data_IF_589774974245
#
_entry.id   IF_589774974245
#
_cell.length_a   1.000
_cell.length_b   1.000
_cell.length_c   1.000
_cell.angle_alpha   90.00
_cell.angle_beta   90.00
_cell.angle_gamma   90.00
#
_symmetry.space_group_name_H-M   'P 1'
#
loop_
_entity.id
_entity.type
_entity.pdbx_description
1 polymer ?
#
# COMPACT_ATOMS: atom_id res chain seq x y z
N UNK A 1 -44.90 34.72 -54.20
CA UNK A 1 -43.46 33.74 -53.59
C UNK A 1 -43.67 33.88 -52.04
N UNK A 2 -43.84 32.82 -51.71
CA UNK A 2 -43.31 32.86 -49.80
C UNK A 2 -41.89 32.27 -49.57
N UNK A 3 -41.52 33.65 -49.06
CA UNK A 3 -40.10 33.51 -48.14
C UNK A 3 -39.35 32.53 -47.64
N UNK A 4 -38.34 32.09 -47.92
CA UNK A 4 -37.48 31.51 -47.67
C UNK A 4 -37.06 31.51 -46.47
N UNK A 5 -37.11 30.32 -45.49
CA UNK A 5 -36.90 30.08 -44.65
C UNK A 5 -35.56 30.26 -43.95
N UNK A 6 -34.58 30.75 -42.79
CA UNK A 6 -33.50 31.16 -42.60
C UNK A 6 -33.05 29.65 -41.95
N UNK A 7 -31.71 29.69 -42.12
CA UNK A 7 -31.02 27.95 -41.53
C UNK A 7 -30.69 28.11 -40.28
N UNK A 8 -30.88 27.09 -39.35
CA UNK A 8 -31.23 27.16 -38.22
C UNK A 8 -29.60 26.92 -37.65
N UNK A 9 -29.03 27.46 -36.82
CA UNK A 9 -27.82 27.32 -36.46
C UNK A 9 -27.45 25.66 -35.76
N UNK A 10 -26.75 24.66 -36.26
CA UNK A 10 -26.47 23.58 -35.84
C UNK A 10 -25.79 23.56 -34.63
N UNK A 11 -26.15 22.65 -33.51
CA UNK A 11 -26.13 22.57 -31.92
C UNK A 11 -24.65 22.35 -32.05
N UNK A 12 -24.34 23.59 -31.39
CA UNK A 12 -22.60 23.38 -30.80
C UNK A 12 -21.67 22.38 -30.43
N UNK A 13 -21.34 21.70 -30.91
CA UNK A 13 -20.51 20.41 -30.23
C UNK A 13 -19.52 20.79 -28.69
N UNK A 14 -20.65 20.42 -27.91
CA UNK A 14 -20.07 20.32 -25.80
C UNK A 14 -18.36 19.57 -26.23
N UNK A 15 -17.41 20.37 -26.61
CA UNK A 15 -16.26 19.72 -26.40
C UNK A 15 -16.40 19.05 -24.83
N UNK A 16 -15.71 17.95 -24.28
CA UNK A 16 -15.59 16.99 -23.35
C UNK A 16 -15.07 18.02 -22.25
N UNK A 17 -15.76 18.29 -21.45
CA UNK A 17 -15.13 18.61 -19.89
C UNK A 17 -13.84 17.98 -19.50
N UNK A 18 -12.48 18.51 -19.59
CA UNK A 18 -11.70 17.98 -18.98
C UNK A 18 -12.14 17.55 -17.26
N UNK A 19 -11.81 16.61 -17.14
CA UNK A 19 -11.76 15.83 -16.00
C UNK A 19 -11.44 16.96 -15.05
N UNK A 20 -12.09 17.83 -13.97
CA UNK A 20 -11.15 18.60 -12.61
C UNK A 20 -10.39 17.76 -11.87
N UNK A 21 -9.08 17.59 -11.91
CA UNK A 21 -8.15 17.03 -11.12
C UNK A 21 -8.78 17.06 -9.43
N UNK A 22 -9.41 15.72 -8.88
CA UNK A 22 -9.88 16.11 -7.89
C UNK A 22 -8.34 16.30 -6.69
N UNK A 23 -8.72 17.37 -5.67
CA UNK A 23 -7.25 17.83 -5.18
C UNK A 23 -6.72 16.64 -4.20
N UNK A 24 -5.39 15.99 -4.77
CA UNK A 24 -4.64 15.39 -4.03
C UNK A 24 -4.24 16.38 -3.01
N UNK A 25 -4.32 16.29 -1.47
CA UNK A 25 -3.51 16.94 -0.48
C UNK A 25 -2.48 16.61 -0.76
N UNK A 26 -1.30 17.58 -1.35
CA UNK A 26 0.00 17.17 -1.74
C UNK A 26 0.71 16.62 -0.67
N UNK A 27 1.03 15.54 -0.28
CA UNK A 27 2.06 15.34 0.74
C UNK A 27 3.48 15.62 0.68
N UNK A 28 4.39 15.72 1.91
CA UNK A 28 5.52 16.99 1.81
C UNK A 28 6.10 15.65 0.79
N UNK A 29 7.33 16.41 0.04
CA UNK A 29 7.93 16.21 -1.26
C UNK A 29 8.94 15.05 -0.93
N UNK A 30 9.03 13.64 -1.23
CA UNK A 30 9.66 12.70 -1.44
C UNK A 30 9.10 11.24 -0.16
N UNK A 31 7.52 11.19 -0.18
CA UNK A 31 6.80 10.58 0.21
C UNK A 31 7.24 8.96 -0.06
N UNK A 32 6.96 8.24 0.68
CA UNK A 32 6.87 6.82 -0.01
C UNK A 32 5.46 5.90 -0.48
N UNK A 33 5.11 5.49 -0.97
CA UNK A 33 3.73 4.33 -0.89
C UNK A 33 3.34 4.40 0.49
N UNK A 34 4.08 3.66 1.55
CA UNK A 34 3.66 3.60 2.69
C UNK A 34 2.89 5.08 3.14
N UNK A 35 3.36 6.14 2.90
CA UNK A 35 3.29 7.73 3.27
C UNK A 35 1.64 7.54 3.25
N UNK A 36 1.52 7.40 1.70
CA UNK A 36 0.11 7.68 0.97
C UNK A 36 -0.72 6.61 1.31
N UNK A 37 -0.75 5.36 1.41
CA UNK A 37 -1.47 4.20 2.26
C UNK A 37 -1.80 4.38 3.47
N UNK A 38 -1.11 5.06 4.33
CA UNK A 38 -1.64 5.22 5.90
C UNK A 38 -1.97 6.87 6.14
N UNK A 39 -1.78 7.42 5.17
CA UNK A 39 -2.10 9.01 5.73
C UNK A 39 -2.94 9.18 4.66
N UNK A 40 -4.07 10.27 5.22
CA UNK A 40 -5.47 10.87 4.13
C UNK A 40 -4.61 11.88 2.83
N UNK A 41 -3.53 11.45 2.25
CA UNK A 41 -3.40 12.33 1.29
C UNK A 41 -4.08 11.98 -0.09
N UNK A 42 -4.74 10.21 -0.21
CA UNK A 42 -5.84 10.20 -1.46
C UNK A 42 -7.56 9.99 -0.87
N UNK A 43 -7.88 11.05 -1.50
CA UNK A 43 -8.83 11.36 -1.28
C UNK A 43 -10.57 10.85 -2.19
N UNK A 44 -9.57 10.44 -3.40
CA UNK A 44 -10.20 10.17 -4.66
C UNK A 44 -9.47 8.70 -5.39
N UNK A 45 -10.41 7.98 -5.95
CA UNK A 45 -9.51 6.78 -6.44
C UNK A 45 -8.60 7.57 -7.63
N UNK A 46 -6.93 6.72 -7.39
CA UNK A 46 -5.98 7.12 -8.42
C UNK A 46 -5.19 5.88 -8.92
N UNK A 47 -4.47 6.30 -10.41
CA UNK A 47 -3.86 5.35 -10.78
C UNK A 47 -2.36 5.64 -10.52
N UNK A 48 -1.93 4.53 -10.16
CA UNK A 48 -0.40 5.25 -9.43
C UNK A 48 0.19 4.22 -10.91
N UNK A 49 1.51 4.78 -12.38
CA UNK A 49 1.97 4.27 -12.50
C UNK A 49 3.47 4.36 -12.75
N UNK A 50 4.17 3.14 -13.08
CA UNK A 50 5.77 3.49 -12.82
C UNK A 50 6.50 2.72 -14.17
N UNK A 51 7.44 3.38 -14.61
CA UNK A 51 8.34 2.23 -15.53
C UNK A 51 8.66 1.05 -14.96
N UNK A 52 8.58 -0.13 -15.41
CA UNK A 52 8.57 -1.59 -15.21
C UNK A 52 7.80 -2.04 -14.13
N UNK A 53 6.52 -1.26 -14.06
CA UNK A 53 5.57 -2.20 -13.16
C UNK A 53 4.26 -1.84 -13.48
N UNK A 54 3.66 -3.10 -12.56
CA UNK A 54 2.19 -2.95 -13.77
C UNK A 54 1.76 -1.74 -12.72
N UNK A 55 0.61 -1.11 -13.69
CA UNK A 55 -0.60 -0.05 -13.11
C UNK A 55 -1.29 -0.58 -11.88
N UNK A 56 -1.11 -0.27 -10.93
CA UNK A 56 -2.37 -0.21 -9.48
C UNK A 56 -2.97 1.17 -9.21
N UNK A 57 -4.25 0.50 -9.48
CA UNK A 57 -5.75 1.44 -8.46
C UNK A 57 -5.41 1.21 -7.67
N UNK A 58 -5.65 2.63 -7.44
CA UNK A 58 -5.83 2.25 -5.33
C UNK A 58 -7.22 3.14 -5.30
N UNK A 59 -8.26 2.62 -4.16
CA UNK A 59 -9.28 3.19 -4.35
C UNK A 59 -9.34 3.72 -2.31
N UNK A 60 -9.20 4.87 -2.20
CA UNK A 60 -9.14 5.03 -0.71
C UNK A 60 -10.11 4.60 0.37
N UNK A 61 -11.36 4.87 -0.69
CA UNK A 61 -12.85 4.65 -0.04
C UNK A 61 -13.05 3.20 0.38
N UNK A 62 -13.02 2.42 -0.30
CA UNK A 62 -13.01 1.01 -0.04
C UNK A 62 -11.69 0.17 0.65
N UNK A 63 -10.54 1.56 0.79
CA UNK A 63 -9.37 0.70 1.51
C UNK A 63 -8.76 -0.86 0.49
N UNK A 64 -9.27 -0.24 -0.68
CA UNK A 64 -8.93 -1.20 -1.65
C UNK A 64 -7.82 -1.31 -2.79
N UNK A 65 -7.08 -2.20 -3.60
CA UNK A 65 -6.27 -1.82 -4.80
C UNK A 65 -6.81 -2.66 -5.70
N UNK A 66 -6.40 -2.18 -6.92
CA UNK A 66 -6.36 -3.29 -8.19
C UNK A 66 -5.35 -3.28 -9.01
N UNK A 67 -4.91 -4.29 -9.28
CA UNK A 67 -3.44 -4.61 -10.15
C UNK A 67 -3.83 -5.74 -11.18
N UNK A 68 -3.94 -6.31 -12.35
CA UNK A 68 -3.80 -7.25 -13.18
C UNK A 68 -2.66 -7.77 -13.46
N UNK A 69 -3.21 -9.24 -12.88
CA UNK A 69 -2.60 -10.32 -12.89
C UNK A 69 -0.74 -10.69 -12.91
N UNK A 70 -0.29 -10.04 -12.07
CA UNK A 70 0.84 -9.66 -11.39
C UNK A 70 1.36 -10.27 -10.02
N UNK A 71 2.06 -11.05 -9.67
CA UNK A 71 2.54 -11.09 -8.24
C UNK A 71 2.87 -9.77 -7.87
N UNK A 72 2.68 -9.89 -6.35
CA UNK A 72 2.90 -9.03 -5.71
C UNK A 72 4.86 -8.10 -5.64
N UNK A 73 5.83 -9.35 -6.03
CA UNK A 73 6.50 -8.72 -6.61
C UNK A 73 6.98 -7.30 -7.83
N UNK A 74 6.50 -7.75 -8.90
CA UNK A 74 5.94 -6.88 -9.90
C UNK A 74 5.60 -5.25 -9.51
N UNK A 75 5.36 -5.51 -8.34
CA UNK A 75 4.83 -3.89 -7.56
C UNK A 75 6.24 -3.41 -6.77
N UNK A 76 7.35 -3.75 -6.43
CA UNK A 76 8.30 -3.66 -6.24
C UNK A 76 9.02 -1.80 -5.84
N UNK A 77 8.61 -1.88 -7.52
CA UNK A 77 9.18 -0.59 -8.42
C UNK A 77 8.56 0.95 -7.44
N UNK A 78 7.02 0.44 -7.21
CA UNK A 78 6.35 1.52 -6.40
C UNK A 78 6.46 1.27 -4.96
N UNK A 79 7.29 0.57 -4.15
CA UNK A 79 7.37 0.38 -3.12
C UNK A 79 8.51 1.28 -2.77
N UNK A 80 9.86 0.78 -3.68
CA UNK A 80 11.01 1.36 -3.27
C UNK A 80 11.57 2.67 -3.65
N UNK A 81 10.71 3.34 -4.54
CA UNK A 81 10.64 4.71 -5.37
C UNK A 81 10.17 5.69 -4.44
N UNK A 82 10.87 7.22 -4.22
CA UNK A 82 9.87 7.99 -3.66
C UNK A 82 8.98 8.60 -4.73
N UNK A 83 7.41 8.59 -4.25
CA UNK A 83 7.12 9.18 -4.91
C UNK A 83 6.35 10.61 -4.75
N UNK A 84 5.63 11.51 -5.87
CA UNK A 84 4.74 12.67 -6.06
C UNK A 84 3.82 12.52 -5.84
N UNK A 85 3.04 13.57 -5.86
CA UNK A 85 1.27 14.47 -6.13
C UNK A 85 0.95 13.82 -7.66
N UNK A 86 2.17 14.10 -8.71
CA UNK A 86 1.97 13.85 -10.08
C UNK A 86 2.09 12.29 -10.70
N UNK A 87 3.07 11.66 -9.73
CA UNK A 87 3.10 10.41 -9.69
C UNK A 87 1.39 9.24 -9.81
N UNK A 88 0.15 10.29 -9.26
CA UNK A 88 -1.31 9.79 -9.37
C UNK A 88 -2.10 10.41 -10.23
N UNK A 89 -2.38 9.59 -10.92
CA UNK A 89 -3.57 10.35 -11.79
C UNK A 89 -4.82 10.10 -11.25
N UNK A 90 -5.74 11.24 -11.19
CA UNK A 90 -7.00 10.94 -10.88
C UNK A 90 -8.02 10.53 -11.87
N UNK A 91 -8.38 9.23 -11.64
CA UNK A 91 -9.60 8.43 -12.48
C UNK A 91 -11.00 8.53 -12.25
N UNK A 92 -11.75 8.09 -13.11
CA UNK A 92 -13.06 8.54 -13.20
C UNK A 92 -13.83 6.71 -12.59
N UNK A 93 -15.06 7.32 -12.46
CA UNK A 93 -15.70 6.19 -11.56
C UNK A 93 -15.16 5.18 -12.50
N UNK A 94 -16.15 5.39 -13.64
CA UNK A 94 -15.62 4.01 -14.84
C UNK A 94 -14.65 3.53 -14.96
N UNK A 95 -13.43 4.24 -15.29
CA UNK A 95 -12.48 3.74 -14.60
C UNK A 95 -11.82 2.53 -13.92
N UNK A 96 -12.57 3.15 -12.78
CA UNK A 96 -12.14 2.22 -11.08
C UNK A 96 -13.18 0.90 -11.84
N UNK A 97 -14.74 1.10 -12.33
CA UNK A 97 -15.59 -0.09 -12.41
C UNK A 97 -14.79 -0.92 -13.12
N UNK A 98 -14.36 -0.18 -14.48
CA UNK A 98 -13.29 -1.38 -15.26
C UNK A 98 -12.20 -1.99 -14.60
N UNK A 99 -11.70 -1.28 -13.40
CA UNK A 99 -10.52 -2.03 -12.80
C UNK A 99 -11.24 -3.10 -12.08
N UNK A 100 -12.32 -3.07 -11.62
CA UNK A 100 -13.00 -4.14 -10.57
C UNK A 100 -13.19 -5.13 -11.74
N UNK A 101 -13.78 -5.06 -13.12
CA UNK A 101 -14.08 -5.86 -13.80
C UNK A 101 -12.91 -6.68 -13.94
N UNK A 102 -11.54 -6.23 -14.46
CA UNK A 102 -10.53 -6.71 -14.70
C UNK A 102 -9.42 -7.36 -13.75
N UNK A 103 -9.73 -7.04 -12.23
CA UNK A 103 -9.00 -7.40 -11.19
C UNK A 103 -9.75 -7.50 -9.94
N UNK A 104 -9.93 -8.17 -9.28
CA UNK A 104 -10.59 -8.15 -8.17
C UNK A 104 -9.91 -7.83 -6.84
N UNK A 105 -10.56 -6.90 -6.14
CA UNK A 105 -10.09 -5.66 -5.01
C UNK A 105 -8.93 -6.73 -3.91
N UNK A 106 -7.82 -6.15 -3.95
CA UNK A 106 -6.87 -6.36 -2.77
C UNK A 106 -6.78 -5.35 -1.32
N UNK A 107 -7.30 -5.56 -0.71
CA UNK A 107 -6.81 -4.66 0.70
C UNK A 107 -5.77 -3.89 0.57
N UNK A 108 -5.48 -2.96 0.90
CA UNK A 108 -4.82 -1.97 1.36
C UNK A 108 -3.35 -2.61 2.02
N UNK A 109 -3.75 -3.28 3.29
CA UNK A 109 -3.07 -3.98 4.49
C UNK A 109 -1.90 -4.89 3.39
N UNK A 110 -2.31 -5.38 2.11
CA UNK A 110 -1.76 -6.27 1.65
C UNK A 110 -0.70 -5.82 1.10
N UNK A 111 -0.90 -4.31 0.41
CA UNK A 111 -0.30 -3.43 -0.57
C UNK A 111 0.82 -3.32 0.58
N UNK A 112 0.61 -2.31 1.56
CA UNK A 112 1.02 -1.77 3.30
C UNK A 112 2.27 -3.07 3.20
N UNK A 113 1.48 -3.96 3.95
CA UNK A 113 2.42 -5.12 4.56
C UNK A 113 4.13 -4.99 2.93
N UNK A 114 3.67 -5.32 1.89
CA UNK A 114 4.73 -5.62 0.59
C UNK A 114 5.56 -4.44 0.63
N UNK A 115 4.98 -3.37 0.78
CA UNK A 115 5.80 -1.59 0.88
C UNK A 115 6.68 -1.93 1.53
N UNK A 116 6.38 -2.04 3.00
CA UNK A 116 7.11 -1.90 4.31
C UNK A 116 8.23 -3.49 4.09
N UNK A 117 7.90 -4.23 3.61
CA UNK A 117 8.89 -5.35 3.72
C UNK A 117 10.00 -4.99 3.26
N UNK A 118 9.78 -4.69 1.47
CA UNK A 118 10.41 -3.57 0.56
C UNK A 118 11.71 -2.75 0.84
N UNK A 119 10.89 -1.99 1.68
CA UNK A 119 11.67 -0.75 2.02
C UNK A 119 12.76 -1.03 3.04
N UNK A 120 12.41 -2.13 4.25
CA UNK A 120 12.88 -2.29 5.72
C UNK A 120 14.41 -2.73 5.03
N UNK A 121 14.31 -3.64 4.18
CA UNK A 121 16.51 -4.12 4.16
C UNK A 121 17.19 -3.92 5.23
N UNK A 122 16.59 -5.21 6.06
CA UNK A 122 16.40 -5.43 7.35
C UNK A 122 17.11 -4.38 8.44
N UNK A 123 16.41 -3.21 8.34
CA UNK A 123 16.37 -2.53 9.34
C UNK A 123 15.10 -2.47 9.75
N UNK A 124 14.97 -2.08 11.41
CA UNK A 124 13.83 -2.32 12.48
C UNK A 124 13.34 -0.82 11.90
N UNK A 125 12.28 -0.83 12.12
CA UNK A 125 11.63 0.28 12.42
C UNK A 125 11.39 1.15 13.32
N UNK A 126 11.57 2.83 13.15
CA UNK A 126 12.26 3.54 14.45
C UNK A 126 11.17 3.46 15.78
N UNK A 127 10.17 3.07 15.52
CA UNK A 127 9.09 2.84 16.28
C UNK A 127 9.15 1.55 17.26
N UNK A 128 9.98 0.73 16.76
CA UNK A 128 10.71 -0.91 17.32
C UNK A 128 11.57 -0.82 18.25
N UNK A 129 11.57 -1.16 19.39
CA UNK A 129 12.77 -1.60 19.85
C UNK A 129 13.56 -2.83 19.92
N UNK A 130 15.11 -2.88 19.40
CA UNK A 130 15.84 -3.62 19.08
C UNK A 130 15.70 -5.00 20.38
N UNK A 131 15.53 -4.19 21.16
CA UNK A 131 15.84 -5.25 22.59
C UNK A 131 14.52 -5.64 22.82
N UNK A 132 13.06 -5.62 22.60
CA UNK A 132 12.02 -5.82 22.63
C UNK A 132 12.00 -7.15 22.47
N UNK A 133 11.03 -8.05 23.20
CA UNK A 133 10.55 -9.55 22.49
C UNK A 133 8.79 -9.12 21.40
N UNK A 134 8.84 -10.25 20.50
CA UNK A 134 8.07 -9.92 19.65
C UNK A 134 7.15 -11.24 19.31
N UNK A 135 5.97 -11.38 19.34
CA UNK A 135 4.94 -12.45 18.61
C UNK A 135 4.18 -11.89 17.70
N UNK A 136 3.33 -13.15 17.10
CA UNK A 136 2.10 -12.67 16.44
C UNK A 136 0.95 -12.60 16.91
N UNK A 137 0.30 -12.16 17.11
CA UNK A 137 -1.21 -11.96 17.62
C UNK A 137 -2.18 -12.79 16.89
N UNK A 138 -2.15 -12.90 15.79
CA UNK A 138 -2.69 -13.62 14.95
C UNK A 138 -2.28 -14.77 13.89
N UNK A 139 -2.56 -15.81 13.14
CA UNK A 139 -1.83 -15.87 12.03
C UNK A 139 -2.30 -15.44 11.07
N UNK A 140 -1.13 -14.97 10.30
CA UNK A 140 -1.01 -14.18 9.05
C UNK A 140 -1.08 -15.11 8.06
N UNK A 141 -1.45 -14.53 6.75
CA UNK A 141 -1.70 -15.65 5.49
C UNK A 141 -0.49 -15.10 4.30
N UNK A 142 -0.14 -16.33 4.61
CA UNK A 142 1.36 -15.92 4.01
C UNK A 142 1.23 -16.33 2.34
N UNK A 143 2.11 -15.28 1.66
CA UNK A 143 1.94 -15.20 0.45
C UNK A 143 2.77 -16.11 -0.38
N UNK A 144 2.72 -17.06 -1.19
CA UNK A 144 3.57 -18.47 -1.93
C UNK A 144 4.78 -17.49 -2.17
N UNK A 145 4.81 -15.97 -2.86
CA UNK A 145 6.31 -15.55 -2.67
C UNK A 145 7.23 -15.69 -2.22
N UNK A 146 6.90 -15.87 -0.64
CA UNK A 146 7.53 -15.65 0.35
C UNK A 146 7.61 -16.62 1.47
N UNK A 147 7.90 -18.32 0.97
CA UNK A 147 7.86 -19.56 1.89
C UNK A 147 8.63 -19.00 3.16
N UNK A 148 9.88 -18.50 3.39
CA UNK A 148 10.76 -18.39 4.41
C UNK A 148 9.83 -17.90 5.09
N UNK A 149 8.71 -17.05 5.40
CA UNK A 149 7.61 -16.04 6.69
C UNK A 149 6.97 -17.11 7.45
N UNK A 150 6.73 -18.49 6.48
CA UNK A 150 6.26 -19.59 7.28
C UNK A 150 6.54 -19.99 8.56
N UNK A 151 8.65 -20.13 8.55
CA UNK A 151 9.00 -20.71 9.51
C UNK A 151 9.03 -19.68 10.61
N UNK A 152 8.67 -18.44 10.19
CA UNK A 152 9.08 -17.02 11.11
C UNK A 152 8.12 -16.89 11.71
N UNK A 153 6.85 -17.23 11.14
CA UNK A 153 5.51 -17.30 11.52
C UNK A 153 5.06 -18.23 12.69
N UNK A 154 5.47 -19.29 11.94
CA UNK A 154 5.36 -20.71 13.10
C UNK A 154 5.99 -20.07 14.61
N UNK A 155 7.45 -19.80 14.33
CA UNK A 155 7.85 -19.22 15.58
C UNK A 155 7.71 -18.20 16.63
N UNK A 156 7.05 -17.34 16.11
CA UNK A 156 6.72 -16.03 16.40
C UNK A 156 5.10 -16.04 16.88
N UNK A 157 4.21 -17.12 16.47
CA UNK A 157 2.91 -17.65 17.06
C UNK A 157 3.28 -18.34 18.56
N UNK A 158 4.28 -19.04 18.66
CA UNK A 158 4.80 -20.11 20.29
C UNK A 158 4.52 -18.84 20.84
N UNK A 159 5.15 -17.94 21.24
CA UNK A 159 5.81 -17.02 22.47
C UNK A 159 6.63 -15.52 21.98
N UNK A 160 6.03 -15.07 22.96
CA UNK A 160 7.61 -13.35 22.88
C UNK A 160 9.13 -13.97 22.58
N UNK A 161 9.48 -13.79 21.98
CA UNK A 161 10.79 -13.70 21.82
C UNK A 161 12.00 -12.29 21.24
N UNK A 162 13.21 -12.51 21.49
CA UNK A 162 13.77 -11.49 20.61
C UNK A 162 13.99 -11.74 19.67
N UNK A 163 14.54 -10.42 18.91
CA UNK A 163 14.73 -10.90 16.81
C UNK A 163 15.72 -11.90 16.76
N UNK A 164 16.79 -12.53 17.30
CA UNK A 164 18.11 -13.17 17.16
C UNK A 164 17.02 -14.35 17.75
N UNK A 165 16.42 -14.41 18.94
CA UNK A 165 15.78 -15.96 19.04
C UNK A 165 15.19 -16.69 18.11
N UNK A 166 14.10 -15.47 17.69
CA UNK A 166 13.41 -15.72 16.81
C UNK A 166 14.05 -16.41 15.27
N UNK A 167 15.03 -15.80 14.84
CA UNK A 167 16.11 -15.77 13.36
C UNK A 167 16.59 -16.99 13.58
N UNK A 168 17.02 -17.47 14.77
CA UNK A 168 17.97 -19.38 15.10
C UNK A 168 17.15 -20.28 15.19
N UNK A 169 15.78 -20.05 16.01
CA UNK A 169 14.61 -20.83 15.90
C UNK A 169 13.99 -20.88 14.23
N UNK A 170 13.87 -20.21 13.60
CA UNK A 170 13.27 -20.36 12.50
C UNK A 170 14.09 -20.61 11.16
N UNK A 171 15.72 -20.60 11.53
CA UNK A 171 16.53 -20.95 10.91
C UNK A 171 16.08 -20.00 9.64
N UNK A 172 16.59 -18.51 10.02
CA UNK A 172 16.21 -17.42 8.89
C UNK A 172 17.08 -16.57 9.18
N UNK A 173 17.94 -15.29 8.60
CA UNK A 173 18.88 -14.43 8.74
C UNK A 173 17.70 -13.44 9.72
N UNK A 174 18.48 -12.59 10.21
CA UNK A 174 18.09 -11.78 11.73
C UNK A 174 17.79 -10.52 10.45
N UNK A 175 18.31 -9.93 8.94
CA UNK A 175 17.65 -8.54 8.27
C UNK A 175 16.13 -9.70 7.77
N UNK A 176 16.11 -11.11 7.40
CA UNK A 176 14.93 -11.39 7.12
C UNK A 176 13.88 -11.69 8.20
N UNK A 177 14.11 -11.85 9.58
CA UNK A 177 12.84 -11.70 10.67
C UNK A 177 12.71 -10.15 10.52
N UNK A 178 14.05 -9.15 10.72
CA UNK A 178 13.10 -7.55 11.17
C UNK A 178 12.52 -7.38 9.95
N UNK A 179 12.87 -7.42 8.59
CA UNK A 179 11.95 -6.99 7.66
C UNK A 179 10.26 -8.02 7.66
N UNK A 180 10.06 -9.01 8.33
CA UNK A 180 9.12 -9.96 8.54
C UNK A 180 8.24 -8.99 9.74
N UNK A 181 9.12 -8.87 10.74
CA UNK A 181 8.69 -7.89 11.78
C UNK A 181 7.63 -6.96 11.72
N UNK A 182 8.94 -5.46 10.93
CA UNK A 182 8.51 -4.21 10.09
C UNK A 182 7.37 -4.93 9.52
N UNK A 183 6.92 -5.63 8.55
CA UNK A 183 5.85 -5.72 7.44
C UNK A 183 4.46 -6.28 8.17
N UNK A 184 4.72 -7.25 9.42
CA UNK A 184 3.69 -7.64 10.13
C UNK A 184 2.86 -6.78 11.07
N UNK A 185 4.28 -5.61 11.76
CA UNK A 185 3.72 -4.71 12.58
C UNK A 185 2.94 -3.56 12.23
N UNK A 186 3.69 -2.92 10.51
CA UNK A 186 2.10 -1.99 10.14
C UNK A 186 0.91 -2.68 9.64
N UNK A 187 0.86 -3.72 9.89
CA UNK A 187 -0.44 -4.42 9.41
C UNK A 187 -1.35 -4.87 10.79
N UNK A 188 -0.60 -4.73 12.09
CA UNK A 188 -1.35 -5.03 13.04
C UNK A 188 -1.30 -6.49 13.29
N UNK A 189 -0.62 -6.98 12.81
CA UNK A 189 0.19 -8.56 13.29
C UNK A 189 0.90 -8.63 14.32
N UNK A 190 1.72 -7.69 14.77
CA UNK A 190 2.71 -8.29 15.89
C UNK A 190 2.28 -7.41 17.00
N UNK A 191 2.38 -8.22 18.22
CA UNK A 191 2.47 -7.67 19.44
C UNK A 191 3.92 -7.84 20.14
N UNK A 192 4.43 -6.87 20.49
CA UNK A 192 5.81 -6.72 21.77
C UNK A 192 5.66 -6.23 23.12
N UNK A 193 6.24 -6.51 24.06
CA UNK A 193 6.92 -6.10 25.48
C UNK A 193 7.49 -4.83 25.76
N UNK A 194 7.95 -4.16 24.21
CA UNK A 194 8.76 -3.06 24.59
C UNK A 194 7.71 -2.21 25.92
N UNK A 195 7.83 -1.86 27.13
CA UNK A 195 7.15 -0.96 27.94
C UNK A 195 6.59 0.52 26.95
N UNK A 196 6.05 0.81 26.82
CA UNK A 196 5.26 1.81 25.95
C UNK A 196 5.59 3.13 27.46
N UNK A 197 6.69 4.31 26.78
CA UNK A 197 6.94 4.90 27.70
C UNK A 197 5.72 5.10 28.74
N UNK A 198 5.59 5.74 30.37
CA UNK A 198 4.47 5.79 30.71
C UNK A 198 4.09 7.42 30.33
N UNK A 199 2.78 7.54 30.18
CA UNK A 199 2.35 8.90 29.85
C UNK A 199 2.59 9.73 30.46
N UNK A 200 3.52 11.04 30.57
CA UNK A 200 3.87 11.95 30.98
C UNK A 200 1.92 11.80 32.16
N UNK A 201 1.96 11.73 33.38
CA UNK A 201 0.83 11.46 34.19
C UNK A 201 0.15 13.11 34.07
N UNK A 202 -0.69 13.55 34.04
CA UNK A 202 -1.84 14.86 33.94
C UNK A 202 -1.13 15.56 35.64
#
# INVERSE_FOLDING_TARGET
>A
PPPTPAPVPAPAATAPAAAEAAPVTAPPRDSSLIDFLTGSALLAPVRLSSEGAPDVILDPKSQSYHCSGTGLRALAPHCTRKLKAEDFQAITSADLDKARIGAPPQPYARLLWFAVLSASRGHLLPELAATARYKLGKWPQIEREFPKHFRIATVMMKQLATLNEIADAAASPLPDVIDFVNAYHAIGFVENDAVRPADPAT
#
